data_IF_788286127180
#
_entry.id   IF_788286127180
#
_cell.length_a   1.000
_cell.length_b   1.000
_cell.length_c   1.000
_cell.angle_alpha   90.00
_cell.angle_beta   90.00
_cell.angle_gamma   90.00
#
_symmetry.space_group_name_H-M   'P 1'
#
loop_
_entity.id
_entity.type
_entity.pdbx_description
1 polymer ?
#
# COMPACT_ATOMS: atom_id res chain seq x y z
N UNK A 1 -77.09 -14.03 24.19
CA UNK A 1 -76.72 -13.46 22.42
C UNK A 1 -75.72 -12.51 22.91
N UNK A 2 -75.66 -11.58 23.91
CA UNK A 2 -74.72 -10.64 24.19
C UNK A 2 -73.07 -11.08 25.05
N UNK A 3 -73.10 -12.57 25.78
CA UNK A 3 -71.49 -13.12 25.38
C UNK A 3 -70.61 -13.07 24.44
N UNK A 4 -71.28 -13.65 23.25
CA UNK A 4 -70.23 -13.88 21.79
C UNK A 4 -69.71 -12.69 21.28
N UNK A 5 -69.98 -11.60 21.53
CA UNK A 5 -69.49 -10.39 21.15
C UNK A 5 -68.68 -9.97 21.86
N UNK A 6 -68.43 -9.93 23.09
CA UNK A 6 -66.94 -9.46 23.98
C UNK A 6 -66.24 -10.25 24.01
N UNK A 7 -66.28 -11.45 23.87
CA UNK A 7 -64.99 -12.60 23.49
C UNK A 7 -64.35 -12.18 22.54
N UNK A 8 -64.92 -11.88 21.31
CA UNK A 8 -64.54 -11.80 20.14
C UNK A 8 -63.97 -10.53 19.98
N UNK A 9 -64.28 -9.54 20.64
CA UNK A 9 -63.82 -8.04 20.45
C UNK A 9 -62.39 -8.48 21.56
N UNK A 10 -62.33 -8.50 23.02
CA UNK A 10 -60.80 -9.05 23.43
C UNK A 10 -60.05 -9.78 22.95
N UNK A 11 -60.31 -10.98 22.15
CA UNK A 11 -59.31 -11.29 21.23
C UNK A 11 -58.64 -10.68 19.89
N UNK A 12 -59.47 -10.14 19.40
CA UNK A 12 -59.04 -8.59 18.20
C UNK A 12 -58.43 -7.94 19.33
N UNK A 13 -58.40 -7.22 20.39
CA UNK A 13 -57.74 -6.11 21.31
C UNK A 13 -56.25 -6.45 21.27
N UNK A 14 -56.28 -7.87 22.06
CA UNK A 14 -55.04 -8.40 22.14
C UNK A 14 -54.17 -9.10 21.09
N UNK A 15 -54.87 -8.93 19.92
CA UNK A 15 -53.73 -9.32 18.71
C UNK A 15 -53.30 -8.44 18.10
N UNK A 16 -54.06 -7.08 18.28
CA UNK A 16 -53.57 -6.03 17.83
C UNK A 16 -52.30 -5.37 18.78
N UNK A 17 -52.54 -5.32 20.23
CA UNK A 17 -51.37 -5.22 20.83
C UNK A 17 -49.91 -5.76 20.94
N UNK A 18 -50.13 -7.36 20.34
CA UNK A 18 -48.88 -7.96 20.42
C UNK A 18 -48.53 -7.88 18.74
N UNK A 19 -49.32 -7.44 17.97
CA UNK A 19 -48.74 -7.05 16.78
C UNK A 19 -48.15 -5.70 16.56
N UNK A 20 -48.50 -4.34 17.46
CA UNK A 20 -47.93 -3.24 17.67
C UNK A 20 -46.70 -3.63 18.62
N UNK A 21 -46.31 -4.56 19.30
CA UNK A 21 -45.20 -4.32 20.24
C UNK A 21 -44.17 -6.12 18.74
N UNK A 22 -44.64 -6.49 18.12
CA UNK A 22 -43.76 -7.16 17.05
C UNK A 22 -43.15 -5.83 15.72
N UNK A 23 -44.63 -5.53 15.71
CA UNK A 23 -43.71 -4.23 15.24
C UNK A 23 -42.76 -2.99 15.33
N UNK A 24 -42.89 -2.61 16.06
CA UNK A 24 -41.73 -1.68 17.39
C UNK A 24 -40.82 -2.79 17.58
N UNK A 25 -40.65 -3.46 17.50
CA UNK A 25 -39.35 -4.63 17.55
C UNK A 25 -38.77 -4.53 16.00
N UNK A 26 -39.40 -4.66 15.12
CA UNK A 26 -39.07 -4.87 13.79
C UNK A 26 -38.25 -3.67 13.78
N UNK A 27 -39.29 -2.37 13.72
CA UNK A 27 -38.41 -1.27 13.54
C UNK A 27 -37.14 -0.53 14.52
N UNK A 28 -37.05 -1.45 15.54
CA UNK A 28 -35.50 -1.29 16.33
C UNK A 28 -34.60 -2.01 15.87
N UNK A 29 -34.88 -3.29 14.90
CA UNK A 29 -34.07 -4.13 14.62
C UNK A 29 -33.84 -2.97 13.48
N UNK A 30 -34.25 -3.08 12.13
CA UNK A 30 -34.35 -2.36 11.22
C UNK A 30 -33.45 -1.05 11.47
N UNK A 31 -34.04 -0.46 12.22
CA UNK A 31 -32.97 1.08 12.61
C UNK A 31 -31.64 0.80 13.23
N UNK A 32 -31.38 -0.28 14.45
CA UNK A 32 -29.82 -0.75 14.11
C UNK A 32 -29.25 -1.58 13.16
N UNK A 33 -29.81 -2.16 12.37
CA UNK A 33 -29.09 -2.86 11.15
C UNK A 33 -28.83 -0.95 9.92
N UNK A 34 -29.51 -0.31 10.33
CA UNK A 34 -29.32 1.10 9.50
C UNK A 34 -28.19 1.38 10.22
N UNK A 35 -27.92 1.88 11.51
CA UNK A 35 -26.84 2.29 11.69
C UNK A 35 -25.60 1.73 11.99
N UNK A 36 -25.69 0.42 11.80
CA UNK A 36 -24.41 -0.45 11.26
C UNK A 36 -23.74 -0.61 9.97
N UNK A 37 -24.09 0.16 8.85
CA UNK A 37 -23.98 0.23 7.85
C UNK A 37 -22.99 1.55 7.75
N UNK A 38 -22.39 2.09 8.39
CA UNK A 38 -21.49 3.32 8.69
C UNK A 38 -20.20 3.31 8.47
N UNK A 39 -19.87 2.60 8.82
CA UNK A 39 -18.01 1.97 9.02
C UNK A 39 -17.39 1.92 7.66
N UNK A 40 -17.40 2.52 6.77
CA UNK A 40 -16.79 2.51 5.33
C UNK A 40 -15.60 3.43 6.07
N UNK A 41 -14.11 2.84 5.78
CA UNK A 41 -13.02 3.35 6.20
C UNK A 41 -13.16 4.70 4.86
N UNK A 42 -12.82 5.37 5.59
CA UNK A 42 -12.60 6.92 4.53
C UNK A 42 -11.45 7.63 4.50
N UNK A 43 -10.76 7.65 3.61
CA UNK A 43 -9.74 8.23 3.50
C UNK A 43 -9.69 9.28 3.88
N UNK A 44 -8.23 10.03 4.82
CA UNK A 44 -8.41 10.74 5.96
C UNK A 44 -8.56 12.05 5.28
N UNK A 45 -9.13 12.99 6.29
CA UNK A 45 -9.29 14.60 5.66
C UNK A 45 -7.59 15.09 5.75
N UNK A 46 -7.34 15.88 5.34
CA UNK A 46 -5.93 16.68 4.81
C UNK A 46 -5.66 17.39 6.56
N UNK A 47 -4.77 17.35 7.21
CA UNK A 47 -5.19 18.09 8.74
C UNK A 47 -4.65 19.83 8.35
N UNK A 48 -5.14 20.40 9.27
CA UNK A 48 -5.22 22.19 8.81
C UNK A 48 -4.90 22.28 10.05
N UNK A 49 -3.69 23.13 10.17
CA UNK A 49 -2.60 23.11 9.45
C UNK A 49 -1.89 21.75 8.41
N UNK A 50 -1.67 22.19 7.55
CA UNK A 50 -0.83 20.59 7.16
C UNK A 50 0.39 19.85 7.91
N UNK A 51 0.41 18.82 7.87
CA UNK A 51 1.56 18.12 8.49
C UNK A 51 2.01 17.24 7.64
N UNK A 52 3.51 17.13 7.89
CA UNK A 52 4.16 15.80 7.42
C UNK A 52 4.36 14.73 7.93
N UNK A 53 4.10 14.66 9.33
CA UNK A 53 3.77 13.44 9.97
C UNK A 53 2.36 13.47 10.58
N UNK A 54 1.42 12.47 10.32
CA UNK A 54 -0.36 12.39 10.58
C UNK A 54 -0.19 10.99 11.01
N UNK A 55 0.08 10.88 12.19
CA UNK A 55 -0.02 9.58 13.15
C UNK A 55 -1.67 9.44 13.55
N UNK A 56 -2.44 8.97 12.74
CA UNK A 56 -3.91 8.47 12.92
C UNK A 56 -4.19 6.97 13.78
N UNK A 57 -3.22 6.37 14.03
CA UNK A 57 -2.83 4.90 14.65
C UNK A 57 -2.10 4.99 15.59
N UNK A 58 -1.46 6.59 16.27
CA UNK A 58 -1.11 6.51 17.68
C UNK A 58 0.58 5.82 17.74
N UNK A 59 0.68 4.76 16.96
CA UNK A 59 2.05 4.54 16.56
C UNK A 59 3.11 4.79 16.67
N UNK A 60 3.45 6.23 16.75
CA UNK A 60 4.66 6.63 16.50
C UNK A 60 4.76 7.49 17.81
N UNK A 61 4.16 8.04 18.76
CA UNK A 61 4.09 8.09 19.77
C UNK A 61 4.67 9.94 20.10
N UNK A 62 5.86 10.35 20.61
CA UNK A 62 6.40 11.64 20.45
C UNK A 62 6.87 12.11 19.05
N UNK A 63 6.34 12.70 18.31
CA UNK A 63 7.18 12.26 16.79
C UNK A 63 7.26 14.18 16.30
N UNK A 64 7.14 14.80 17.48
CA UNK A 64 7.57 16.48 17.22
C UNK A 64 8.93 16.54 15.96
N UNK A 65 10.34 15.54 16.85
CA UNK A 65 11.65 16.09 15.99
C UNK A 65 11.27 15.05 14.48
N UNK A 66 10.54 14.08 14.24
CA UNK A 66 10.15 13.59 13.03
C UNK A 66 9.54 14.74 12.01
N UNK A 67 8.51 15.77 12.47
CA UNK A 67 8.25 16.23 11.59
C UNK A 67 8.93 17.26 11.35
N UNK A 68 9.87 17.82 12.06
CA UNK A 68 10.74 19.00 12.21
C UNK A 68 11.73 18.51 11.16
N UNK A 69 12.53 17.56 11.34
CA UNK A 69 12.82 17.28 10.35
C UNK A 69 12.57 16.95 9.18
N UNK A 70 11.52 16.37 8.97
CA UNK A 70 10.78 15.81 7.58
C UNK A 70 10.67 18.16 6.59
N UNK A 71 9.69 18.30 8.01
CA UNK A 71 9.67 20.26 7.41
C UNK A 71 11.75 20.21 6.91
N UNK A 72 12.39 20.52 7.42
CA UNK A 72 14.07 20.46 7.44
C UNK A 72 14.51 19.98 5.71
N UNK A 73 13.69 18.79 5.55
CA UNK A 73 14.34 18.37 4.20
C UNK A 73 13.39 18.57 3.29
N UNK A 74 12.18 19.05 3.58
CA UNK A 74 11.44 20.02 2.57
C UNK A 74 11.31 21.22 2.30
N UNK A 75 12.70 21.93 3.05
CA UNK A 75 13.32 23.23 2.70
C UNK A 75 14.50 23.11 1.85
N UNK A 76 14.84 22.28 1.89
CA UNK A 76 16.56 22.08 1.44
C UNK A 76 16.29 21.62 -0.10
N UNK A 77 15.23 20.35 -0.07
CA UNK A 77 15.62 19.55 -1.24
C UNK A 77 13.97 19.99 -1.73
N UNK A 78 13.42 21.06 -1.23
CA UNK A 78 12.25 20.65 -2.38
C UNK A 78 11.27 19.78 -1.89
N UNK A 79 11.47 18.66 -1.81
CA UNK A 79 10.84 17.32 -1.68
C UNK A 79 10.24 17.11 -0.46
N UNK A 80 9.00 16.47 -0.67
CA UNK A 80 7.80 16.79 0.51
C UNK A 80 7.88 15.30 0.97
N UNK A 81 8.12 14.83 2.34
CA UNK A 81 7.62 13.05 2.69
C UNK A 81 6.58 13.29 3.55
N UNK A 82 5.86 12.55 3.45
CA UNK A 82 4.40 12.50 4.13
C UNK A 82 4.23 11.43 4.58
N UNK A 83 4.31 11.10 6.10
CA UNK A 83 4.47 10.03 6.93
C UNK A 83 2.77 9.78 7.38
N UNK A 84 1.89 8.67 6.91
CA UNK A 84 0.54 8.56 7.24
C UNK A 84 0.75 7.42 8.25
N UNK A 85 -0.16 7.08 9.07
CA UNK A 85 -0.35 5.73 9.65
C UNK A 85 -2.39 5.38 9.99
N UNK A 86 -2.55 4.46 9.78
CA UNK A 86 -3.82 4.50 10.29
C UNK A 86 -3.84 3.02 10.50
N UNK A 87 -5.00 2.73 11.33
CA UNK A 87 -4.93 1.67 12.11
C UNK A 87 -5.97 0.77 11.33
N UNK A 88 -6.64 1.29 10.08
CA UNK A 88 -7.11 0.33 9.30
C UNK A 88 -7.75 0.78 7.56
N UNK A 89 -7.17 0.13 6.40
CA UNK A 89 -7.45 0.57 5.31
C UNK A 89 -8.75 0.33 4.32
N UNK A 90 -9.60 -0.44 5.81
CA UNK A 90 -11.15 -0.58 5.32
C UNK A 90 -11.01 -1.32 3.75
N UNK A 91 -11.72 -1.01 2.76
CA UNK A 91 -12.28 -1.76 1.16
C UNK A 91 -10.73 -1.24 0.09
N UNK A 92 -9.61 -0.30 0.95
CA UNK A 92 -8.21 -0.18 0.57
C UNK A 92 -7.22 -0.87 0.20
N UNK A 93 -6.80 -1.19 -0.87
CA UNK A 93 -5.59 -1.70 -0.85
C UNK A 93 -4.26 -0.63 -0.56
N UNK A 94 -3.11 -1.40 0.51
CA UNK A 94 -2.02 0.17 0.86
C UNK A 94 -1.67 0.77 -0.67
N UNK A 95 -1.46 0.53 -1.83
CA UNK A 95 -1.36 1.37 -2.74
C UNK A 95 -2.39 2.40 -3.01
N UNK A 96 -3.40 2.20 -3.33
CA UNK A 96 -4.80 2.95 -3.58
C UNK A 96 -4.99 3.86 -2.39
N UNK A 97 -4.86 3.39 -0.91
CA UNK A 97 -4.63 4.63 0.17
C UNK A 97 -4.04 5.34 -0.39
N UNK A 98 -2.43 4.63 -0.54
CA UNK A 98 -1.63 5.82 -0.38
C UNK A 98 -1.43 6.74 -1.78
N UNK A 99 -1.82 6.28 -3.00
CA UNK A 99 -2.12 7.51 -3.91
C UNK A 99 -3.22 8.65 -3.51
N UNK A 100 -4.16 8.12 -3.20
CA UNK A 100 -5.40 8.16 -2.63
C UNK A 100 -5.32 9.77 -1.56
N UNK A 101 -4.43 9.23 -0.88
CA UNK A 101 -4.35 10.27 0.30
C UNK A 101 -3.40 11.47 -0.12
N UNK A 102 -2.15 11.29 -1.15
CA UNK A 102 -0.80 11.94 -1.71
C UNK A 102 -1.81 13.15 -2.80
N UNK A 103 -3.19 12.01 -3.75
CA UNK A 103 -3.74 13.06 -4.25
C UNK A 103 -4.51 14.58 -3.72
N UNK A 104 -5.54 13.72 -2.97
CA UNK A 104 -6.22 14.71 -2.47
C UNK A 104 -5.88 15.77 -1.16
N UNK A 105 -4.24 15.32 -1.00
CA UNK A 105 -3.62 15.96 0.44
C UNK A 105 -2.91 17.23 -0.70
N UNK A 106 -2.70 16.70 -1.86
CA UNK A 106 -1.96 17.70 -3.18
C UNK A 106 -0.39 17.33 -2.35
N UNK A 107 0.30 16.55 -1.91
CA UNK A 107 1.52 16.40 -1.21
C UNK A 107 2.51 16.60 -2.37
N UNK A 108 3.51 17.68 -1.83
CA UNK A 108 4.24 17.51 -3.18
C UNK A 108 3.88 19.16 -3.66
N UNK A 109 4.46 19.52 -4.77
CA UNK A 109 4.62 20.78 -5.47
C UNK A 109 4.02 20.35 -6.93
N UNK A 110 2.76 21.03 -7.28
CA UNK A 110 2.04 20.68 -8.69
C UNK A 110 3.15 21.19 -9.87
N UNK A 111 4.38 21.87 -9.62
CA UNK A 111 5.17 21.88 -11.04
C UNK A 111 6.21 20.94 -10.85
N UNK A 112 6.70 20.08 -9.92
CA UNK A 112 7.34 19.17 -9.56
C UNK A 112 6.93 17.86 -9.38
N UNK A 113 5.69 17.86 -9.09
CA UNK A 113 5.20 16.38 -8.16
C UNK A 113 6.08 15.38 -7.36
N UNK A 114 6.81 16.13 -6.44
CA UNK A 114 7.99 15.96 -5.96
C UNK A 114 7.52 15.51 -4.31
N UNK A 115 6.53 15.20 -4.36
CA UNK A 115 5.62 14.35 -2.86
C UNK A 115 5.75 12.95 -3.07
N UNK A 116 5.87 12.73 -1.43
CA UNK A 116 6.30 10.93 -1.59
C UNK A 116 5.39 10.65 -0.40
N UNK A 117 4.44 9.89 0.11
CA UNK A 117 3.57 9.05 1.24
C UNK A 117 4.59 8.00 1.16
N UNK A 118 4.44 8.01 2.76
CA UNK A 118 5.17 6.44 3.43
C UNK A 118 3.20 6.66 4.33
N UNK A 119 2.73 5.42 4.00
CA UNK A 119 1.63 4.69 4.83
C UNK A 119 2.26 3.59 5.68
N UNK A 120 1.65 3.44 6.27
CA UNK A 120 2.01 2.59 7.57
C UNK A 120 0.74 1.81 8.11
N UNK A 121 0.03 0.61 8.29
CA UNK A 121 -0.52 0.33 9.07
C UNK A 121 -0.29 -0.78 10.05
N UNK A 122 -0.16 -0.41 11.56
CA UNK A 122 0.12 -1.58 12.26
C UNK A 122 -0.37 -2.79 12.19
N UNK A 123 0.59 -3.48 12.93
CA UNK A 123 -0.18 -5.12 12.30
C UNK A 123 -1.42 -5.43 14.04
N UNK A 124 -2.41 -6.27 13.96
CA UNK A 124 -3.33 -6.31 14.83
C UNK A 124 -3.50 -7.41 15.11
N UNK A 125 -4.57 -7.71 15.93
CA UNK A 125 -4.52 -9.49 15.78
C UNK A 125 -5.31 -9.89 14.69
N UNK A 126 -6.32 -8.96 14.42
CA UNK A 126 -7.07 -9.82 13.29
C UNK A 126 -6.23 -9.54 11.61
N UNK A 127 -5.14 -8.61 11.74
CA UNK A 127 -4.43 -8.41 10.39
C UNK A 127 -3.32 -8.00 10.65
N UNK A 128 -2.51 -8.10 9.19
CA UNK A 128 -1.28 -8.34 8.84
C UNK A 128 -1.13 -6.75 9.54
N UNK A 129 0.64 -6.56 9.68
CA UNK A 129 0.63 -4.71 9.09
C UNK A 129 0.85 -4.76 7.81
N UNK A 130 1.18 -3.48 7.26
CA UNK A 130 1.27 -3.07 6.07
C UNK A 130 2.11 -1.56 5.53
N UNK A 131 2.95 -1.90 4.90
CA UNK A 131 3.19 -0.33 5.02
C UNK A 131 3.84 0.12 3.12
N UNK A 132 3.70 0.86 2.88
CA UNK A 132 3.59 1.29 1.71
C UNK A 132 4.35 2.51 1.03
N UNK A 133 5.47 2.30 0.46
CA UNK A 133 5.99 4.22 -0.59
C UNK A 133 5.70 4.20 -1.52
N UNK A 134 4.62 5.49 -1.76
CA UNK A 134 3.79 6.35 -3.20
C UNK A 134 4.79 7.53 -3.57
N UNK A 135 5.74 7.06 -4.49
CA UNK A 135 6.12 8.67 -5.04
C UNK A 135 5.20 9.17 -6.15
N UNK A 136 5.52 10.86 -5.47
CA UNK A 136 5.21 11.37 -6.76
C UNK A 136 5.32 11.24 -8.51
N UNK A 137 4.65 11.66 -9.53
CA UNK A 137 4.83 11.29 -10.76
C UNK A 137 6.93 12.13 -10.94
N UNK A 138 6.69 13.04 -10.29
CA UNK A 138 8.18 13.90 -10.14
C UNK A 138 9.31 13.18 -9.80
N UNK A 139 9.18 12.02 -9.05
CA UNK A 139 10.15 11.51 -8.56
C UNK A 139 10.42 9.94 -8.34
N UNK A 140 9.30 9.40 -9.53
CA UNK A 140 9.51 7.73 -9.99
C UNK A 140 10.83 7.65 -10.58
N UNK A 141 11.69 8.15 -11.29
CA UNK A 141 12.68 8.23 -12.03
C UNK A 141 13.79 7.91 -10.63
N UNK A 142 13.40 8.53 -9.78
CA UNK A 142 14.79 8.34 -8.58
C UNK A 142 13.78 7.32 -7.50
N UNK A 143 12.84 7.26 -7.01
CA UNK A 143 12.56 6.06 -6.64
C UNK A 143 11.66 5.03 -7.24
N UNK A 144 11.34 4.09 -7.89
CA UNK A 144 11.32 3.39 -8.42
C UNK A 144 10.27 2.29 -7.60
N UNK A 145 9.71 1.38 -8.47
CA UNK A 145 9.03 0.13 -7.51
C UNK A 145 9.45 -0.53 -6.59
N UNK A 146 10.99 -0.91 -6.99
CA UNK A 146 11.91 -1.70 -6.83
C UNK A 146 12.71 -1.78 -5.30
N UNK A 147 12.77 -0.11 -5.50
CA UNK A 147 13.69 0.98 -4.54
C UNK A 147 12.63 0.83 -3.24
N UNK A 148 11.52 1.17 -3.90
CA UNK A 148 10.15 1.72 -2.70
C UNK A 148 10.53 0.07 -1.93
N UNK A 149 10.28 -0.98 -2.85
CA UNK A 149 10.01 -2.22 -1.92
C UNK A 149 10.71 -2.56 -1.15
N UNK A 150 12.32 -2.40 -1.84
CA UNK A 150 13.52 -2.61 -0.63
C UNK A 150 13.86 -2.03 0.31
N UNK A 151 13.18 -0.71 0.11
CA UNK A 151 13.00 0.61 1.89
C UNK A 151 12.37 -0.34 2.71
N UNK A 152 11.25 -0.40 2.23
CA UNK A 152 10.15 -1.32 3.08
C UNK A 152 10.46 -2.34 3.86
N UNK A 153 11.35 -3.47 3.03
CA UNK A 153 11.57 -4.42 3.46
C UNK A 153 12.42 -4.84 4.26
N UNK A 154 13.94 -3.73 3.95
CA UNK A 154 15.07 -3.88 4.28
C UNK A 154 14.91 -2.63 5.84
N UNK A 155 14.78 -1.98 5.87
CA UNK A 155 14.75 -0.62 6.68
C UNK A 155 13.94 -0.38 7.54
N UNK A 156 12.08 -0.71 7.53
CA UNK A 156 11.16 -0.10 7.32
C UNK A 156 10.47 -1.55 8.44
N UNK A 157 10.24 -2.51 7.55
CA UNK A 157 9.58 -4.06 8.46
C UNK A 157 10.68 -4.67 9.55
N UNK A 158 11.83 -4.85 9.26
CA UNK A 158 12.42 -5.21 11.06
C UNK A 158 12.28 -4.63 11.87
N UNK A 159 12.24 -3.39 11.84
CA UNK A 159 12.40 -2.58 13.27
C UNK A 159 10.45 -2.21 13.42
N UNK A 160 9.26 -2.69 12.36
CA UNK A 160 8.29 -2.64 12.79
C UNK A 160 8.20 -3.98 13.23
N UNK A 161 8.98 -5.08 13.13
CA UNK A 161 8.77 -6.40 13.85
C UNK A 161 9.41 -6.14 15.45
N UNK A 162 9.99 -5.72 15.70
CA UNK A 162 10.59 -5.51 17.06
C UNK A 162 9.36 -4.37 17.96
N UNK A 163 7.99 -3.99 16.87
CA UNK A 163 7.38 -2.47 17.31
C UNK A 163 7.98 -1.47 17.36
N UNK A 164 9.18 -1.10 16.82
CA UNK A 164 9.75 0.77 16.50
C UNK A 164 9.21 0.70 15.10
N UNK A 165 8.12 1.27 15.36
CA UNK A 165 7.56 2.14 14.30
C UNK A 165 7.88 3.47 13.98
N UNK A 166 8.40 4.11 14.70
CA UNK A 166 9.44 5.37 14.93
C UNK A 166 10.32 5.63 14.14
N UNK A 167 11.17 4.49 14.20
CA UNK A 167 12.74 4.37 13.92
C UNK A 167 12.91 3.81 12.31
N UNK A 168 11.36 2.72 12.14
CA UNK A 168 11.13 2.34 11.20
C UNK A 168 10.83 3.03 9.88
N UNK A 169 9.93 3.74 9.97
CA UNK A 169 9.65 5.52 9.56
C UNK A 169 10.58 6.63 9.23
N UNK A 170 11.46 6.29 10.09
CA UNK A 170 12.80 7.79 10.24
C UNK A 170 13.48 6.80 8.93
N UNK A 171 13.62 5.74 9.15
CA UNK A 171 14.91 4.96 8.59
C UNK A 171 14.22 4.78 7.20
N UNK A 172 13.29 4.43 6.61
CA UNK A 172 12.82 4.87 4.90
C UNK A 172 13.01 6.26 4.73
N UNK A 173 12.44 7.06 5.11
CA UNK A 173 12.43 8.27 4.99
C UNK A 173 13.42 8.93 5.00
N UNK A 174 14.36 8.50 5.49
CA UNK A 174 15.96 8.78 5.14
C UNK A 174 16.66 8.24 3.68
N UNK A 175 16.25 7.10 3.78
CA UNK A 175 16.82 6.81 2.13
C UNK A 175 15.73 7.04 0.72
N UNK A 176 14.58 7.56 1.40
CA UNK A 176 13.79 7.65 0.12
C UNK A 176 14.27 9.36 -0.17
N UNK A 177 14.88 10.16 1.04
CA UNK A 177 15.29 11.35 0.75
C UNK A 177 16.70 11.65 -0.30
N UNK A 178 17.90 10.64 0.38
CA UNK A 178 19.03 10.55 -0.50
C UNK A 178 18.96 9.50 -1.60
N UNK A 179 17.11 8.78 -2.17
CA UNK A 179 17.34 8.70 -3.54
C UNK A 179 16.82 10.07 -3.86
N UNK A 180 16.02 10.53 -3.63
CA UNK A 180 15.26 11.72 -3.85
C UNK A 180 16.52 12.73 -4.49
N UNK A 181 17.62 13.23 -3.69
CA UNK A 181 18.73 14.02 -4.64
C UNK A 181 19.60 13.23 -4.49
N UNK A 182 19.45 12.26 -5.43
CA UNK A 182 20.35 11.72 -5.58
C UNK A 182 21.79 11.37 -5.36
N UNK A 183 22.06 11.39 -3.61
CA UNK A 183 23.12 10.66 -3.38
C UNK A 183 23.47 9.25 -2.59
N UNK A 184 22.59 8.44 -3.52
CA UNK A 184 21.91 7.00 -3.63
C UNK A 184 22.24 6.83 -5.45
N UNK A 185 23.05 6.05 -6.29
CA UNK A 185 22.30 5.39 -7.16
C UNK A 185 20.88 4.28 -7.08
N UNK A 186 20.32 4.50 -7.63
CA UNK A 186 19.17 3.47 -7.53
C UNK A 186 19.62 2.06 -7.81
N UNK A 187 20.36 2.12 -9.10
CA UNK A 187 21.07 0.43 -9.31
C UNK A 187 21.65 0.25 -8.15
N UNK A 188 22.18 1.30 -7.31
CA UNK A 188 23.25 0.33 -6.19
C UNK A 188 22.26 0.23 -5.28
N UNK A 189 21.45 0.82 -4.93
CA UNK A 189 20.46 0.40 -3.85
C UNK A 189 19.36 -0.70 -4.45
N UNK A 190 19.04 -0.91 -5.41
CA UNK A 190 18.24 -1.98 -6.17
C UNK A 190 19.24 -3.34 -6.12
N UNK A 191 20.17 -3.14 -6.26
CA UNK A 191 20.92 -4.36 -6.09
C UNK A 191 21.74 -4.70 -4.67
N UNK A 192 21.24 -4.09 -3.66
CA UNK A 192 22.36 -4.32 -2.35
C UNK A 192 21.44 -5.66 -1.76
N UNK A 193 20.58 -6.10 -2.36
CA UNK A 193 20.25 -7.29 -1.49
C UNK A 193 20.13 -8.61 -2.49
N UNK A 194 20.87 -8.65 -3.13
CA UNK A 194 21.04 -9.87 -4.62
C UNK A 194 22.56 -10.35 -4.65
N UNK A 195 23.19 -10.13 -3.74
CA UNK A 195 24.69 -10.69 -3.45
C UNK A 195 24.75 -11.94 -3.01
N UNK A 196 23.86 -12.50 -1.67
CA UNK A 196 24.27 -13.39 -1.24
C UNK A 196 23.01 -14.52 -2.17
N UNK A 197 21.89 -14.01 -2.33
CA UNK A 197 20.64 -15.13 -2.67
C UNK A 197 21.52 -15.04 -4.05
N UNK A 198 21.96 -14.87 -5.15
CA UNK A 198 22.61 -15.08 -6.21
C UNK A 198 23.65 -16.01 -6.00
N UNK A 199 24.90 -16.02 -4.93
CA UNK A 199 25.69 -16.49 -5.11
C UNK A 199 25.11 -17.82 -4.32
N UNK A 200 23.87 -18.05 -3.15
CA UNK A 200 23.41 -19.33 -3.04
C UNK A 200 22.78 -19.90 -4.05
N UNK A 201 22.10 -19.21 -4.92
CA UNK A 201 21.31 -19.57 -5.92
C UNK A 201 22.88 -20.60 -6.75
N UNK A 202 23.62 -20.02 -6.93
CA UNK A 202 24.43 -20.36 -8.01
C UNK A 202 25.21 -21.49 -7.34
N UNK A 203 25.30 -21.84 -6.55
CA UNK A 203 25.95 -23.20 -5.14
C UNK A 203 24.81 -23.79 -5.58
N UNK A 204 23.28 -23.90 -5.55
CA UNK A 204 22.47 -24.95 -5.23
C UNK A 204 22.07 -24.94 -6.58
N UNK A 205 22.64 -24.36 -7.51
CA UNK A 205 22.18 -24.92 -9.40
C UNK A 205 23.68 -25.78 -9.75
N UNK A 206 24.78 -25.74 -8.93
CA UNK A 206 26.03 -26.25 -9.27
C UNK A 206 25.72 -27.75 -8.83
N UNK A 207 25.18 -27.70 -7.54
CA UNK A 207 25.10 -28.77 -6.74
C UNK A 207 24.09 -30.02 -7.23
N UNK A 208 22.84 -29.03 -7.84
CA UNK A 208 21.55 -29.80 -8.55
C UNK A 208 22.59 -30.59 -9.99
N UNK A 209 23.21 -29.80 -10.74
CA UNK A 209 24.02 -30.12 -11.84
C UNK A 209 24.82 -31.53 -11.51
N UNK A 210 25.53 -31.44 -10.86
CA UNK A 210 26.68 -32.52 -10.26
C UNK A 210 25.51 -33.47 -9.97
N UNK A 211 24.68 -32.90 -9.16
CA UNK A 211 23.85 -34.54 -8.85
C UNK A 211 23.14 -34.82 -9.78
N UNK A 212 22.71 -34.54 -11.28
CA UNK A 212 21.63 -34.56 -12.41
C UNK A 212 22.91 -35.37 -13.14
N UNK A 213 24.58 -34.84 -13.58
CA UNK A 213 25.91 -35.52 -13.67
C UNK A 213 25.94 -37.09 -13.14
N UNK A 214 25.80 -37.40 -11.45
CA UNK A 214 26.24 -38.14 -11.31
C UNK A 214 25.09 -39.04 -11.63
N UNK A 215 23.22 -38.55 -11.44
CA UNK A 215 22.90 -39.79 -11.68
C UNK A 215 22.75 -40.39 -12.92
N UNK A 216 23.37 -39.09 -14.14
CA UNK A 216 22.87 -39.43 -15.56
C UNK A 216 24.08 -40.58 -15.80
N UNK A 217 25.34 -40.58 -15.31
CA UNK A 217 26.55 -41.09 -15.46
C UNK A 217 26.46 -42.78 -14.76
N UNK A 218 25.45 -42.87 -13.07
CA UNK A 218 25.02 -44.10 -12.59
C UNK A 218 24.34 -44.51 -13.62
N UNK A 219 23.04 -43.87 -14.55
CA UNK A 219 21.98 -44.54 -15.38
C UNK A 219 22.54 -45.10 -16.32
N UNK A 220 23.95 -44.96 -17.12
CA UNK A 220 24.20 -45.29 -18.27
C UNK A 220 25.10 -47.00 -18.16
N UNK A 221 24.81 -47.48 -17.45
CA UNK A 221 24.89 -49.09 -17.09
C UNK A 221 24.29 -50.00 -17.66
N UNK A 222 23.30 -49.93 -18.90
CA UNK A 222 23.03 -51.13 -19.43
C UNK A 222 22.24 -50.59 -20.87
N UNK A 223 22.98 -52.03 -21.76
CA UNK A 223 22.27 -51.60 -23.00
C UNK A 223 20.89 -51.56 -23.65
N UNK A 224 20.85 -51.36 -25.23
CA UNK A 224 19.79 -51.38 -25.95
C UNK A 224 19.66 -50.34 -27.24
N UNK A 225 20.06 -50.61 -28.48
CA UNK A 225 20.04 -50.51 -29.38
C UNK A 225 18.50 -50.46 -30.08
N UNK A 226 18.10 -48.88 -30.59
CA UNK A 226 16.60 -48.90 -31.67
C UNK A 226 16.86 -48.14 -31.91
N UNK A 227 16.89 -48.08 -33.69
CA UNK A 227 16.96 -47.16 -34.30
C UNK A 227 15.30 -47.20 -34.43
N UNK A 228 14.92 -45.80 -34.57
CA UNK A 228 13.99 -44.67 -35.39
C UNK A 228 14.12 -43.15 -35.68
N UNK A 229 13.91 -43.21 -36.74
CA UNK A 229 13.82 -41.97 -37.97
C UNK A 229 12.39 -41.43 -37.51
N UNK A 230 12.52 -40.38 -36.84
CA UNK A 230 11.06 -39.33 -37.81
C UNK A 230 11.67 -38.25 -37.02
N UNK A 231 10.82 -37.28 -38.36
CA UNK A 231 11.30 -36.32 -38.85
C UNK A 231 9.93 -35.54 -37.91
N UNK A 232 10.31 -34.49 -37.47
CA UNK A 232 9.56 -33.68 -36.33
C UNK A 232 9.76 -31.87 -36.38
N UNK A 233 9.55 -31.22 -36.70
CA UNK A 233 9.50 -29.63 -37.55
C UNK A 233 9.55 -29.18 -36.24
N UNK A 234 10.62 -28.29 -35.85
CA UNK A 234 11.02 -27.03 -34.90
C UNK A 234 10.18 -25.98 -34.96
N UNK A 235 9.18 -25.49 -34.40
CA UNK A 235 8.42 -24.52 -34.26
C UNK A 235 9.03 -23.22 -33.57
N UNK A 236 9.18 -22.13 -34.12
CA UNK A 236 10.10 -21.02 -33.59
C UNK A 236 9.22 -20.24 -32.53
N UNK A 237 9.82 -19.50 -31.65
CA UNK A 237 9.06 -19.07 -30.33
C UNK A 237 8.06 -17.84 -31.11
N UNK A 238 7.45 -17.86 -30.70
CA UNK A 238 6.27 -16.50 -31.01
C UNK A 238 6.49 -15.40 -30.10
N UNK A 239 6.96 -14.50 -30.78
CA UNK A 239 7.41 -12.92 -30.05
C UNK A 239 5.91 -12.39 -30.13
N UNK A 240 5.67 -12.00 -29.12
CA UNK A 240 4.46 -10.91 -28.73
C UNK A 240 5.07 -9.50 -28.73
N UNK A 241 5.00 -8.74 -30.01
CA UNK A 241 4.83 -7.18 -29.64
C UNK A 241 3.69 -6.82 -29.67
N UNK A 242 3.22 -6.77 -27.89
CA UNK A 242 2.28 -5.74 -27.68
C UNK A 242 2.62 -4.16 -28.02
N UNK A 243 2.42 -3.55 -28.70
CA UNK A 243 2.22 -1.81 -28.95
C UNK A 243 0.54 -1.83 -28.11
N UNK A 244 0.52 -1.31 -27.16
CA UNK A 244 -0.67 -0.36 -26.34
C UNK A 244 0.27 0.98 -26.55
N UNK A 245 -0.49 1.84 -27.59
CA UNK A 245 -0.60 3.28 -27.40
C UNK A 245 -1.49 3.77 -26.36
N UNK A 246 -1.51 4.81 -25.46
CA UNK A 246 -2.27 4.79 -24.20
C UNK A 246 -2.39 6.56 -24.19
N UNK A 247 -3.44 6.75 -24.84
CA UNK A 247 -3.98 8.31 -25.02
C UNK A 247 -3.56 9.52 -23.61
N UNK A 248 -3.38 10.07 -23.92
CA UNK A 248 -3.07 11.75 -23.33
C UNK A 248 -3.92 12.07 -22.79
N UNK A 249 -4.82 12.21 -21.73
CA UNK A 249 -5.77 12.96 -21.09
C UNK A 249 -5.45 13.58 -20.28
N UNK A 250 -5.44 15.06 -20.72
CA UNK A 250 -5.20 15.92 -19.83
C UNK A 250 -6.60 16.63 -19.34
N UNK A 251 -6.69 16.77 -17.93
CA UNK A 251 -7.68 17.62 -17.05
C UNK A 251 -6.77 18.64 -16.01
N UNK A 252 -6.44 19.80 -16.39
CA UNK A 252 -6.40 21.02 -15.73
C UNK A 252 -7.25 20.69 -14.77
N UNK A 253 -7.04 21.24 -13.55
CA UNK A 253 -7.91 22.04 -12.41
C UNK A 253 -7.04 22.96 -11.50
N UNK A 254 -7.52 24.00 -11.30
CA UNK A 254 -6.31 25.29 -11.35
C UNK A 254 -5.76 25.59 -10.09
N UNK A 255 -4.76 26.04 -9.74
CA UNK A 255 -4.85 25.92 -8.59
C UNK A 255 -4.88 27.75 -7.64
N UNK A 256 -5.12 27.63 -6.28
CA UNK A 256 -5.18 28.14 -5.33
C UNK A 256 -4.00 28.52 -4.67
N UNK A 257 -3.48 29.35 -4.99
CA UNK A 257 -2.12 29.94 -4.17
C UNK A 257 -2.33 30.96 -2.82
N UNK A 258 -1.73 30.09 -1.90
CA UNK A 258 -1.93 30.92 -0.49
C UNK A 258 -0.14 30.89 -0.28
N UNK A 259 0.10 32.37 0.00
CA UNK A 259 0.98 33.00 0.24
C UNK A 259 0.84 33.11 2.12
N UNK A 260 1.84 32.40 3.07
CA UNK A 260 1.90 33.27 4.41
C UNK A 260 2.68 32.40 5.07
N UNK A 261 4.29 32.96 5.48
CA UNK A 261 4.66 32.47 6.89
C UNK A 261 6.45 31.09 6.80
N UNK A 262 7.31 32.03 6.66
CA UNK A 262 8.29 30.81 7.15
C UNK A 262 8.48 29.51 7.84
N UNK A 263 7.72 29.02 6.47
CA UNK A 263 7.40 26.76 7.30
C UNK A 263 7.55 26.62 5.35
N UNK A 264 8.11 25.10 6.12
CA UNK A 264 8.53 24.06 4.42
C UNK A 264 7.19 25.08 3.22
N UNK A 265 5.91 25.13 3.81
CA UNK A 265 5.20 26.11 2.69
C UNK A 265 3.84 24.89 2.42
N UNK A 266 3.83 24.07 3.05
CA UNK A 266 2.81 23.35 3.01
C UNK A 266 1.95 22.22 1.76
N UNK A 267 1.88 21.71 1.76
CA UNK A 267 1.63 20.91 0.60
C UNK A 267 0.23 21.52 -0.72
N UNK A 268 1.74 21.40 -1.98
CA UNK A 268 1.57 22.19 -3.00
C UNK A 268 0.45 21.95 -4.44
N UNK A 269 -0.04 20.64 -4.33
CA UNK A 269 -0.74 19.78 -5.15
C UNK A 269 -0.17 19.02 -5.86
N UNK A 270 0.87 18.44 -5.77
CA UNK A 270 1.89 17.17 -6.62
C UNK A 270 0.68 16.47 -6.86
N UNK A 271 0.96 15.44 -7.89
CA UNK A 271 0.48 14.59 -8.85
C UNK A 271 0.86 12.84 -8.20
N UNK A 272 0.47 12.08 -8.23
CA UNK A 272 0.65 10.80 -8.24
C UNK A 272 0.12 9.89 -8.85
N UNK A 273 1.40 8.78 -9.86
CA UNK A 273 1.09 7.95 -10.67
C UNK A 273 0.85 6.54 -10.93
N UNK A 274 0.95 5.97 -9.34
CA UNK A 274 0.98 4.59 -9.66
C UNK A 274 1.87 3.56 -9.59
N UNK A 275 3.29 4.53 -9.42
CA UNK A 275 4.38 3.44 -8.94
C UNK A 275 4.30 3.68 -7.18
N UNK A 276 5.60 2.76 -7.12
CA UNK A 276 5.48 2.68 -5.55
C UNK A 276 5.88 1.47 -4.85
N UNK A 277 6.31 1.12 -4.13
CA UNK A 277 6.49 -0.47 -3.30
C UNK A 277 5.56 -0.76 -1.47
N UNK A 278 5.39 -1.79 -1.50
CA UNK A 278 5.20 -1.84 -0.45
C UNK A 278 5.68 -3.42 0.03
N UNK A 279 4.94 -3.82 1.62
CA UNK A 279 5.36 -5.37 2.06
C UNK A 279 4.34 -5.51 2.98
N UNK A 280 4.26 -6.23 4.22
CA UNK A 280 3.35 -7.19 5.12
C UNK A 280 4.06 -7.84 6.13
N UNK A 281 3.98 -7.50 7.04
CA UNK A 281 4.23 -8.42 8.77
C UNK A 281 3.68 -9.37 9.36
#
# INVERSE_FOLDING_TARGET
MTLMTTKSMMITMTNMATWNKSLARLTVVLLVCLTAWSAVAQVPQRPDPPRLVNDFAGILGDCQWLEDSLQKIAMETSNQICIVTLNDLGDYEPVQMAYTIGEKWGVGKSDKDNGVIILVKPKTEDSKGEAFIAPGFGLEGAITDVSSYRIVENEMIPRFKENDYLGGVWAGAQVVRDLAIGEYNEEDYANQGDGDDALFALIMFILIFALFLYLAHKSNGNGGNRNNRDTGTWGGPIIFTSGSDWGRGGSSWGGGGSFGGGGWGGFGGGSFGGGGGGGSW
#
